data_IF_687885466148
#
_entry.id   IF_687885466148
#
_cell.length_a   1.000
_cell.length_b   1.000
_cell.length_c   1.000
_cell.angle_alpha   90.00
_cell.angle_beta   90.00
_cell.angle_gamma   90.00
#
_symmetry.space_group_name_H-M   'P 1'
#
loop_
_entity.id
_entity.type
_entity.pdbx_description
1 polymer ?
#
# COMPACT_ATOMS: atom_id res chain seq x y z
N UNK A 1 -1.71 30.61 -11.11
CA UNK A 1 -2.18 29.20 -10.55
C UNK A 1 -2.58 29.62 -8.96
N UNK A 2 -3.65 29.11 -8.53
CA UNK A 2 -3.86 29.50 -7.21
C UNK A 2 -3.35 28.38 -6.11
N UNK A 3 -2.63 29.23 -4.89
CA UNK A 3 -1.82 27.37 -4.69
C UNK A 3 -3.45 26.49 -3.93
N UNK A 4 -3.41 25.55 -4.05
CA UNK A 4 -4.56 24.80 -3.09
C UNK A 4 -4.49 24.71 -1.90
N UNK A 5 -5.69 25.59 -0.93
CA UNK A 5 -5.19 25.57 0.22
C UNK A 5 -5.75 24.46 1.19
N UNK A 6 -4.86 24.03 1.76
CA UNK A 6 -5.01 22.88 2.48
C UNK A 6 -5.93 22.97 3.92
N UNK A 7 -6.74 21.61 3.98
CA UNK A 7 -7.99 21.72 4.72
C UNK A 7 -7.63 21.62 6.13
N UNK A 8 -6.97 20.44 6.25
CA UNK A 8 -5.83 19.76 7.72
C UNK A 8 -4.30 20.43 8.18
N UNK A 9 -3.95 20.66 9.15
CA UNK A 9 -2.85 21.33 9.77
C UNK A 9 -1.84 19.87 10.31
N UNK A 10 -2.96 18.99 10.48
CA UNK A 10 -2.97 17.67 11.73
C UNK A 10 -3.49 16.43 11.19
N UNK A 11 -3.17 15.54 11.78
CA UNK A 11 -3.61 14.46 11.47
C UNK A 11 -4.28 14.01 13.30
N UNK A 12 -5.53 13.78 12.83
CA UNK A 12 -6.76 13.49 14.43
C UNK A 12 -6.35 14.45 15.29
N UNK A 13 -6.19 15.84 14.82
CA UNK A 13 -5.68 17.06 16.08
C UNK A 13 -4.31 16.87 16.41
N UNK A 14 -4.07 15.69 16.73
CA UNK A 14 -2.74 15.30 17.77
C UNK A 14 -1.63 15.04 17.25
N UNK A 15 -1.42 14.45 15.84
CA UNK A 15 -0.24 13.55 15.13
C UNK A 15 0.08 15.52 13.86
N UNK A 16 1.06 15.01 13.48
CA UNK A 16 1.94 14.96 12.24
C UNK A 16 1.79 14.71 11.08
N UNK A 17 0.77 15.90 10.45
CA UNK A 17 0.38 15.70 9.25
C UNK A 17 0.85 14.91 8.13
N UNK A 18 2.62 14.29 8.32
CA UNK A 18 3.07 13.55 7.28
C UNK A 18 3.23 11.82 8.15
N UNK A 19 3.91 11.89 9.52
CA UNK A 19 3.13 11.00 9.86
C UNK A 19 1.90 10.17 9.83
N UNK A 20 0.85 11.06 10.13
CA UNK A 20 -0.68 10.65 10.02
C UNK A 20 -0.74 10.50 8.48
N UNK A 21 -0.03 10.63 7.58
CA UNK A 21 -0.10 10.47 6.09
C UNK A 21 0.57 9.42 5.95
N UNK A 22 1.83 8.61 6.87
CA UNK A 22 2.50 7.35 6.90
C UNK A 22 1.54 6.26 7.52
N UNK A 23 0.84 6.57 8.54
CA UNK A 23 -0.14 6.15 9.22
C UNK A 23 -1.23 5.24 8.38
N UNK A 24 -1.62 5.93 7.28
CA UNK A 24 -2.78 5.94 6.62
C UNK A 24 -2.47 5.15 5.13
N UNK A 25 -1.29 5.35 5.04
CA UNK A 25 -0.93 4.39 4.09
C UNK A 25 -0.28 2.80 4.44
N UNK A 26 0.26 2.81 5.56
CA UNK A 26 0.88 1.21 6.25
C UNK A 26 -0.76 1.12 6.58
N UNK A 27 -1.62 1.03 7.55
CA UNK A 27 -2.51 0.90 7.01
C UNK A 27 -3.24 0.32 5.99
N UNK A 28 -3.35 1.10 5.13
CA UNK A 28 -3.73 0.81 3.10
C UNK A 28 -3.16 -0.80 3.35
N UNK A 29 -2.02 -0.28 3.31
CA UNK A 29 -0.66 -2.10 2.98
C UNK A 29 -1.25 -2.79 4.04
N UNK A 30 -1.62 -2.93 4.88
CA UNK A 30 -1.91 -4.25 5.92
C UNK A 30 -3.74 -4.82 5.25
N UNK A 31 -5.03 -3.82 5.05
CA UNK A 31 -5.27 -4.22 4.32
C UNK A 31 -5.53 -4.98 2.90
N UNK A 32 -4.87 -4.60 2.59
CA UNK A 32 -4.51 -4.84 0.99
C UNK A 32 -3.22 -6.29 1.16
N UNK A 33 -3.11 -6.44 2.42
CA UNK A 33 -2.10 -8.42 2.52
C UNK A 33 -3.24 -9.16 2.92
N UNK A 34 -4.12 -8.56 3.20
CA UNK A 34 -5.51 -9.69 3.11
C UNK A 34 -6.14 -9.95 1.74
N UNK A 35 -6.17 -9.20 0.82
CA UNK A 35 -6.53 -9.44 -0.45
C UNK A 35 -5.66 -10.89 -1.31
N UNK A 36 -4.27 -10.72 -0.68
CA UNK A 36 -3.29 -11.39 -1.30
C UNK A 36 -3.59 -12.40 -1.05
N UNK A 37 -4.27 -13.04 0.40
CA UNK A 37 -4.64 -13.88 0.80
C UNK A 37 -6.17 -14.86 -0.08
N UNK A 38 -7.02 -13.79 -0.22
CA UNK A 38 -7.90 -13.58 -1.24
C UNK A 38 -7.53 -14.39 -2.82
N UNK A 39 -6.85 -13.88 -2.82
CA UNK A 39 -6.30 -14.92 -4.00
C UNK A 39 -6.93 -16.53 -4.61
N UNK A 40 -6.32 -17.11 -2.83
CA UNK A 40 -6.32 -18.49 -3.11
C UNK A 40 -8.21 -18.97 -3.50
N UNK A 41 -8.84 -17.70 -3.22
CA UNK A 41 -10.31 -18.22 -3.89
C UNK A 41 -10.24 -18.85 -5.25
N UNK A 42 -9.22 -17.85 -6.28
CA UNK A 42 -9.13 -18.50 -7.44
C UNK A 42 -8.99 -20.37 -7.63
N UNK A 43 -8.39 -20.69 -6.55
CA UNK A 43 -8.51 -21.99 -6.77
C UNK A 43 -9.34 -22.99 -6.00
N UNK A 44 -10.35 -22.18 -4.80
CA UNK A 44 -11.44 -22.87 -4.44
C UNK A 44 -12.66 -22.73 -4.72
N UNK A 45 -13.21 -22.36 -6.01
CA UNK A 45 -14.15 -22.02 -6.40
C UNK A 45 -14.86 -20.70 -6.45
N UNK A 46 -14.07 -19.47 -6.16
CA UNK A 46 -14.46 -18.07 -6.02
C UNK A 46 -15.17 -17.73 -6.93
N UNK A 47 -15.93 -16.54 -7.35
CA UNK A 47 -16.34 -16.04 -8.81
C UNK A 47 -15.32 -15.52 -9.22
N UNK A 48 -15.97 -15.11 -10.60
CA UNK A 48 -14.38 -13.96 -11.29
C UNK A 48 -15.11 -12.77 -11.01
N UNK A 49 -15.82 -12.52 -10.26
CA UNK A 49 -16.20 -11.04 -9.42
C UNK A 49 -15.29 -11.04 -8.20
N UNK A 50 -14.96 -12.05 -7.20
CA UNK A 50 -14.31 -11.98 -6.02
C UNK A 50 -12.85 -12.25 -6.41
N UNK A 51 -12.20 -13.24 -7.68
CA UNK A 51 -11.10 -12.75 -8.74
C UNK A 51 -10.27 -11.14 -8.97
N UNK A 52 -11.55 -10.46 -9.53
CA UNK A 52 -11.00 -9.45 -10.16
C UNK A 52 -11.06 -8.44 -9.21
N UNK A 53 -11.45 -8.68 -8.23
CA UNK A 53 -11.50 -7.97 -6.89
C UNK A 53 -10.04 -8.04 -6.12
N UNK A 54 -9.94 -9.13 -6.29
CA UNK A 54 -8.45 -9.52 -5.15
C UNK A 54 -7.18 -9.42 -6.02
N UNK A 55 -7.17 -9.64 -7.64
CA UNK A 55 -6.31 -9.12 -8.31
C UNK A 55 -5.83 -7.50 -8.38
N UNK A 56 -6.88 -6.89 -8.48
CA UNK A 56 -7.11 -4.82 -8.41
C UNK A 56 -6.54 -5.01 -7.02
N UNK A 57 -6.63 -5.61 -6.27
CA UNK A 57 -6.30 -4.73 -4.55
C UNK A 57 -5.15 -5.91 -4.36
N UNK A 58 -4.21 -6.42 -5.10
CA UNK A 58 -2.91 -7.08 -4.88
C UNK A 58 -2.13 -6.34 -5.73
N UNK A 59 -2.61 -5.44 -6.98
CA UNK A 59 -2.05 -4.57 -7.95
C UNK A 59 -1.55 -3.56 -6.76
N UNK A 60 -3.01 -2.94 -6.41
CA UNK A 60 -2.85 -1.83 -5.85
C UNK A 60 -2.17 -1.45 -4.70
N UNK A 61 -1.60 -2.77 -4.12
CA UNK A 61 -0.55 -2.85 -3.28
C UNK A 61 0.95 -2.01 -3.40
N UNK A 62 1.35 -2.13 -4.99
CA UNK A 62 2.57 -1.27 -5.33
C UNK A 62 2.59 0.09 -5.31
N UNK A 63 1.09 0.45 -5.41
CA UNK A 63 0.76 1.95 -5.34
C UNK A 63 0.93 1.99 -3.95
N UNK A 64 0.37 1.52 -3.20
CA UNK A 64 0.97 1.67 -1.58
C UNK A 64 1.96 1.74 -1.00
N UNK A 65 3.35 0.78 -1.71
CA UNK A 65 4.16 0.52 -1.23
C UNK A 65 5.29 2.18 -1.57
N UNK A 66 4.69 2.26 -2.93
CA UNK A 66 5.10 3.27 -3.69
C UNK A 66 5.08 4.88 -2.91
N UNK A 67 3.82 4.77 -2.85
CA UNK A 67 3.30 5.70 -1.86
C UNK A 67 3.80 6.19 -0.89
N UNK A 68 4.18 5.65 -0.25
CA UNK A 68 4.71 5.14 1.42
C UNK A 68 6.44 6.11 1.28
N UNK A 69 7.22 5.45 0.12
CA UNK A 69 8.59 5.99 -0.36
C UNK A 69 7.98 7.57 -1.07
N UNK A 70 7.36 8.02 -1.48
CA UNK A 70 6.74 9.33 -2.00
C UNK A 70 6.63 10.00 -0.83
N UNK A 71 5.77 9.91 -0.16
CA UNK A 71 5.48 11.03 1.49
C UNK A 71 6.66 10.61 2.06
N UNK A 72 7.63 9.84 2.45
CA UNK A 72 8.51 10.09 2.85
C UNK A 72 9.87 11.01 2.27
N UNK A 73 10.14 10.67 0.87
CA UNK A 73 10.48 11.72 0.37
C UNK A 73 10.54 12.96 0.27
N UNK A 74 8.98 13.37 0.83
CA UNK A 74 8.39 14.78 0.82
C UNK A 74 7.85 15.22 -0.68
N UNK A 75 8.01 14.59 -1.70
CA UNK A 75 7.83 15.33 -3.23
C UNK A 75 6.30 15.56 -3.34
N UNK A 76 6.35 16.47 -3.52
CA UNK A 76 4.99 17.28 -3.55
C UNK A 76 4.03 16.73 -4.47
N UNK A 77 5.03 16.54 -5.99
CA UNK A 77 4.63 15.82 -7.13
C UNK A 77 3.87 14.52 -7.04
N UNK A 78 4.60 13.48 -6.61
CA UNK A 78 4.19 12.25 -6.37
C UNK A 78 3.27 12.33 -5.37
N UNK A 79 3.53 12.82 -4.24
CA UNK A 79 2.75 13.06 -3.11
C UNK A 79 1.03 13.23 -3.79
N UNK A 80 0.86 14.26 -4.62
CA UNK A 80 -0.37 14.68 -5.34
C UNK A 80 -0.84 13.19 -6.41
N UNK A 81 0.24 12.75 -6.84
CA UNK A 81 -0.14 11.58 -7.97
C UNK A 81 -0.84 10.17 -7.15
N UNK A 82 -0.48 10.27 -5.81
CA UNK A 82 -0.74 9.07 -5.06
C UNK A 82 -2.02 10.28 -4.45
N UNK A 83 -2.26 10.75 -4.45
CA UNK A 83 -3.62 10.98 -3.49
C UNK A 83 -4.71 11.35 -4.65
N UNK A 84 -4.19 11.51 -6.72
CA UNK A 84 -5.18 11.11 -7.13
C UNK A 84 -5.60 9.48 -7.28
N UNK A 85 -4.74 8.67 -7.45
CA UNK A 85 -4.76 7.02 -7.23
C UNK A 85 -4.89 6.86 -6.06
N UNK A 86 -5.09 7.23 -4.84
CA UNK A 86 -6.01 6.52 -3.87
C UNK A 86 -7.87 6.95 -3.41
N UNK A 87 -7.86 8.12 -4.45
CA UNK A 87 -9.63 8.38 -4.50
C UNK A 87 -9.96 7.68 -5.91
N UNK A 88 -8.94 7.12 -6.87
CA UNK A 88 -9.66 6.19 -7.54
C UNK A 88 -9.61 4.71 -7.05
N UNK A 89 -9.04 4.30 -6.07
CA UNK A 89 -9.04 3.47 -5.38
C UNK A 89 -9.74 3.30 -4.68
N UNK A 90 -10.71 4.24 -3.77
CA UNK A 90 -11.89 4.38 -3.09
C UNK A 90 -13.54 4.53 -4.14
N UNK A 91 -12.94 5.00 -5.26
CA UNK A 91 -14.53 4.92 -6.08
C UNK A 91 -14.48 3.12 -6.72
N UNK A 92 -13.45 2.44 -6.80
CA UNK A 92 -13.62 1.19 -7.42
C UNK A 92 -14.13 0.55 -5.81
N UNK A 93 -13.07 0.41 -4.98
CA UNK A 93 -13.26 -0.42 -3.79
C UNK A 93 -15.20 -0.06 -3.41
N UNK A 94 -15.49 1.04 -3.70
CA UNK A 94 -16.95 1.76 -3.47
C UNK A 94 -17.90 0.82 -4.08
N UNK A 95 -17.35 0.69 -5.91
CA UNK A 95 -18.16 -0.47 -6.59
C UNK A 95 -18.30 -1.77 -5.73
N UNK A 96 -17.29 -2.07 -5.44
CA UNK A 96 -17.37 -3.68 -5.00
C UNK A 96 -18.07 -3.55 -3.55
N UNK A 97 -17.83 -2.65 -2.99
CA UNK A 97 -18.41 -2.92 -1.52
C UNK A 97 -20.27 -2.78 -1.55
N UNK A 98 -20.59 -2.07 -3.09
CA UNK A 98 -22.18 -1.40 -3.43
C UNK A 98 -22.35 -3.21 -3.96
N UNK A 99 -21.72 -3.89 -4.78
CA UNK A 99 -21.98 -5.12 -4.79
C UNK A 99 -21.53 -6.43 -3.94
N UNK A 100 -21.03 -6.24 -2.93
CA UNK A 100 -21.18 -7.03 -1.79
C UNK A 100 -22.17 -6.71 -0.49
N UNK A 101 -22.58 -5.48 -0.82
CA UNK A 101 -23.79 -4.91 0.57
C UNK A 101 -25.10 -5.68 -0.52
N UNK A 102 -25.31 -5.62 -1.47
CA UNK A 102 -26.31 -6.23 -2.59
C UNK A 102 -26.30 -7.76 -2.30
N UNK A 103 -25.01 -8.28 -2.64
CA UNK A 103 -25.15 -9.83 -2.65
C UNK A 103 -25.65 -10.34 -1.05
N UNK A 104 -24.69 -9.59 0.34
CA UNK A 104 -25.05 -9.76 1.16
C UNK A 104 -26.09 -9.57 2.03
N UNK A 105 -27.19 -8.32 1.91
CA UNK A 105 -28.08 -8.06 2.48
C UNK A 105 -29.52 -8.83 1.70
N UNK A 106 -29.41 -8.78 0.24
CA UNK A 106 -30.26 -9.40 -0.84
C UNK A 106 -30.44 -10.37 -0.95
N UNK A 107 -29.30 -11.24 -1.28
CA UNK A 107 -29.50 -12.17 -2.53
C UNK A 107 -29.01 -13.89 -0.90
N UNK A 108 -28.22 -13.41 -0.13
CA UNK A 108 -28.11 -14.68 0.40
C UNK A 108 -29.05 -14.40 2.00
N UNK A 109 -29.71 -15.97 1.98
CA UNK A 109 -30.69 -16.06 3.04
C UNK A 109 -30.55 -16.23 3.84
N UNK A 110 -30.34 -15.10 5.21
CA UNK A 110 -30.08 -15.38 6.63
C UNK A 110 -30.46 -16.33 7.44
N UNK A 111 -30.98 -17.75 7.07
CA UNK A 111 -31.82 -18.19 7.46
C UNK A 111 -31.27 -19.41 8.66
N UNK A 112 -29.95 -19.06 8.96
CA UNK A 112 -28.53 -19.90 9.70
C UNK A 112 -28.49 -21.35 9.38
N UNK A 113 -28.41 -21.49 8.11
CA UNK A 113 -28.43 -22.59 7.64
C UNK A 113 -26.42 -23.01 7.16
N UNK A 114 -26.22 -24.21 7.41
CA UNK A 114 -24.90 -24.33 6.90
C UNK A 114 -24.75 -24.63 5.17
N UNK A 115 -23.87 -23.59 4.92
CA UNK A 115 -23.49 -23.64 3.58
C UNK A 115 -22.53 -24.39 3.62
N UNK A 116 -22.14 -25.39 2.65
CA UNK A 116 -20.92 -26.32 2.70
C UNK A 116 -20.47 -25.68 1.55
N UNK A 117 -18.82 -25.19 1.45
CA UNK A 117 -18.43 -24.09 0.27
C UNK A 117 -17.69 -25.67 -0.59
N UNK A 118 -17.49 -26.09 -0.44
CA UNK A 118 -16.59 -27.60 -1.20
C UNK A 118 -17.36 -28.98 -1.19
N UNK A 119 -17.16 -29.62 -2.35
CA UNK A 119 -18.17 -30.97 -2.32
C UNK A 119 -17.51 -31.75 -1.06
N UNK A 120 -15.90 -31.90 -0.83
CA UNK A 120 -15.37 -32.36 0.11
C UNK A 120 -16.36 -32.04 1.67
N UNK A 121 -16.43 -30.36 1.62
CA UNK A 121 -17.54 -30.47 2.83
C UNK A 121 -18.61 -30.84 2.78
N UNK A 122 -19.58 -30.95 2.05
CA UNK A 122 -20.80 -31.68 1.72
C UNK A 122 -20.86 -33.12 2.23
N UNK A 123 -19.60 -33.94 1.62
CA UNK A 123 -19.66 -35.14 2.07
C UNK A 123 -19.16 -35.44 3.35
N UNK A 124 -18.05 -34.44 4.05
CA UNK A 124 -17.99 -34.76 5.80
C UNK A 124 -19.65 -34.85 6.25
N UNK A 125 -20.18 -33.77 5.68
CA UNK A 125 -21.54 -33.50 6.76
C UNK A 125 -22.80 -34.61 6.35
N UNK A 126 -22.85 -34.87 4.89
CA UNK A 126 -23.12 -36.13 4.13
C UNK A 126 -22.90 -37.54 5.16
N UNK A 127 -21.49 -37.71 5.70
CA UNK A 127 -20.71 -38.76 6.32
C UNK A 127 -21.61 -38.60 7.81
N UNK A 128 -21.35 -37.47 8.15
CA UNK A 128 -21.85 -37.09 10.10
C UNK A 128 -23.71 -37.58 9.73
N UNK A 129 -24.04 -36.79 8.93
CA UNK A 129 -25.56 -37.11 8.84
C UNK A 129 -25.85 -38.62 9.14
N UNK A 130 -25.21 -39.57 8.03
CA UNK A 130 -25.38 -40.99 7.72
C UNK A 130 -24.88 -41.12 9.04
N UNK A 131 -23.99 -41.36 9.77
CA UNK A 131 -23.70 -41.67 10.83
C UNK A 131 -24.21 -41.08 12.43
N UNK A 132 -25.30 -40.47 11.99
CA UNK A 132 -26.57 -39.84 13.23
C UNK A 132 -25.38 -38.63 14.20
N UNK A 133 -24.60 -38.64 14.16
CA UNK A 133 -23.67 -37.27 14.68
C UNK A 133 -24.61 -36.01 14.65
N UNK A 134 -24.81 -35.57 13.42
CA UNK A 134 -25.90 -34.47 12.84
C UNK A 134 -26.87 -34.81 12.33
N UNK A 135 -28.12 -33.91 12.97
CA UNK A 135 -29.63 -34.35 12.28
C UNK A 135 -29.72 -33.18 10.89
N UNK A 136 -29.87 -33.85 10.45
CA UNK A 136 -30.42 -33.44 8.94
C UNK A 136 -31.41 -32.35 8.75
N UNK A 137 -32.40 -32.59 9.34
CA UNK A 137 -33.20 -31.24 10.07
C UNK A 137 -33.26 -30.36 10.59
N UNK A 138 -32.89 -29.36 10.24
CA UNK A 138 -32.71 -27.89 10.76
C UNK A 138 -33.94 -27.93 12.11
N UNK A 139 -34.15 -28.23 12.79
CA UNK A 139 -35.57 -27.74 14.24
C UNK A 139 -36.05 -26.48 13.24
N UNK A 140 -36.98 -26.60 13.36
CA UNK A 140 -38.09 -25.42 12.59
C UNK A 140 -37.91 -24.44 13.33
N UNK A 141 -37.19 -23.91 14.60
CA UNK A 141 -37.55 -22.72 15.18
C UNK A 141 -36.32 -22.40 14.84
N UNK A 142 -35.31 -23.09 14.87
CA UNK A 142 -33.85 -22.05 14.41
C UNK A 142 -33.60 -21.04 13.22
N UNK A 143 -34.27 -21.75 11.89
CA UNK A 143 -34.71 -20.02 10.69
C UNK A 143 -35.29 -19.37 11.64
N UNK A 144 -36.02 -19.13 12.30
CA UNK A 144 -36.88 -17.66 12.82
C UNK A 144 -35.62 -17.36 13.92
N UNK A 145 -35.23 -17.80 14.65
CA UNK A 145 -33.81 -17.57 15.64
C UNK A 145 -33.43 -16.63 14.51
N UNK A 146 -32.63 -17.46 14.29
CA UNK A 146 -31.81 -16.90 12.90
C UNK A 146 -31.95 -15.45 12.11
N UNK A 147 -33.20 -15.33 11.59
CA UNK A 147 -33.68 -14.24 10.86
C UNK A 147 -34.21 -13.13 11.98
N UNK A 148 -34.78 -13.27 13.25
CA UNK A 148 -34.88 -12.47 14.37
C UNK A 148 -33.71 -11.65 15.15
N UNK A 149 -32.60 -12.34 15.16
CA UNK A 149 -31.41 -12.20 15.35
C UNK A 149 -30.70 -11.05 14.01
N UNK A 150 -30.43 -11.72 13.03
CA UNK A 150 -30.16 -10.89 11.79
C UNK A 150 -30.46 -9.40 11.86
N UNK A 151 -32.06 -9.71 11.78
CA UNK A 151 -33.45 -8.36 12.11
C UNK A 151 -32.36 -7.44 13.22
N UNK A 152 -32.26 -7.74 14.12
CA UNK A 152 -31.01 -6.94 15.21
C UNK A 152 -29.86 -6.60 14.88
N UNK A 153 -28.69 -7.19 14.20
CA UNK A 153 -27.68 -7.12 13.87
C UNK A 153 -27.65 -6.60 12.28
N UNK A 154 -27.94 -6.65 11.17
CA UNK A 154 -27.65 -5.79 10.41
C UNK A 154 -28.01 -4.95 10.53
N UNK A 155 -28.45 -4.03 11.47
CA UNK A 155 -27.99 -2.39 11.57
C UNK A 155 -26.74 -1.96 11.89
N UNK A 156 -26.22 -2.79 12.61
CA UNK A 156 -25.19 -2.64 13.02
C UNK A 156 -23.62 -2.66 12.16
N UNK A 157 -23.94 -3.57 11.39
CA UNK A 157 -23.33 -4.19 10.21
C UNK A 157 -23.13 -3.04 9.10
N UNK A 158 -23.96 -2.42 8.67
CA UNK A 158 -24.46 -1.49 8.01
C UNK A 158 -23.82 -0.15 8.59
N UNK A 159 -23.65 0.58 9.96
CA UNK A 159 -23.67 1.17 10.38
C UNK A 159 -21.70 1.10 10.19
N UNK A 160 -21.50 0.06 11.02
CA UNK A 160 -19.38 -0.25 10.82
C UNK A 160 -19.41 -0.15 9.52
N UNK A 161 -19.82 -0.42 8.36
CA UNK A 161 -19.73 -0.52 7.01
C UNK A 161 -19.42 0.82 6.30
N UNK A 162 -20.58 1.57 6.43
CA UNK A 162 -20.68 2.81 6.35
C UNK A 162 -20.03 4.38 7.28
N UNK A 163 -19.70 3.92 8.48
CA UNK A 163 -18.48 4.49 9.05
C UNK A 163 -16.77 4.20 8.82
N UNK A 164 -16.60 3.37 8.10
CA UNK A 164 -15.68 2.87 7.05
C UNK A 164 -15.23 3.20 6.25
N UNK A 165 -16.91 3.51 5.06
CA UNK A 165 -16.54 4.08 4.20
C UNK A 165 -16.41 5.50 4.36
N UNK A 166 -16.72 6.30 5.23
CA UNK A 166 -16.73 7.90 5.72
C UNK A 166 -15.03 8.15 5.99
N UNK A 167 -14.30 7.00 7.04
CA UNK A 167 -13.53 7.13 7.27
C UNK A 167 -11.78 7.09 6.46
N UNK A 168 -12.50 6.90 5.23
CA UNK A 168 -11.63 6.75 3.69
C UNK A 168 -11.59 7.92 3.38
N UNK A 169 -13.06 8.45 3.54
CA UNK A 169 -12.91 9.83 2.94
C UNK A 169 -12.28 10.99 3.65
N UNK A 170 -12.26 10.93 5.12
CA UNK A 170 -11.31 11.64 5.74
C UNK A 170 -9.74 11.49 5.37
N UNK A 171 -9.26 10.69 5.28
CA UNK A 171 -8.13 9.88 4.66
C UNK A 171 -7.66 10.55 3.53
N UNK A 172 -8.26 10.24 2.30
CA UNK A 172 -8.31 10.96 1.21
C UNK A 172 -7.90 12.85 1.47
N UNK A 173 -9.02 13.22 2.42
CA UNK A 173 -9.08 14.66 2.55
C UNK A 173 -7.09 15.01 3.29
N UNK A 174 -6.74 14.08 3.97
CA UNK A 174 -5.38 14.18 5.39
C UNK A 174 -4.45 14.28 3.60
N UNK A 175 -4.44 13.08 2.79
CA UNK A 175 -3.03 13.10 2.02
C UNK A 175 -3.04 14.33 1.15
N UNK A 176 -4.10 14.66 0.59
CA UNK A 176 -4.17 15.89 -0.10
C UNK A 176 -4.02 17.30 0.80
N UNK A 177 -4.53 17.20 2.09
CA UNK A 177 -3.72 18.55 3.02
C UNK A 177 -2.73 18.39 2.66
N UNK A 178 -1.64 17.42 3.07
CA UNK A 178 0.00 17.07 3.34
C UNK A 178 0.33 17.14 1.99
N UNK A 179 -0.17 16.88 0.54
CA UNK A 179 0.25 17.19 -0.44
C UNK A 179 -0.16 18.70 -1.01
N UNK A 180 -1.35 19.31 -0.13
CA UNK A 180 -1.54 20.85 -0.10
C UNK A 180 0.12 21.89 0.43
N UNK A 181 0.09 21.31 1.74
CA UNK A 181 1.28 22.00 2.48
C UNK A 181 2.45 21.65 1.69
N UNK A 182 3.07 20.67 1.21
CA UNK A 182 4.33 20.26 0.35
C UNK A 182 4.40 21.06 -0.49
N UNK A 183 3.16 21.56 -1.61
CA UNK A 183 3.38 22.06 -2.62
C UNK A 183 3.42 23.79 -2.09
N UNK A 184 2.66 24.37 -1.43
CA UNK A 184 2.53 25.51 -0.59
C UNK A 184 3.81 25.66 0.37
N UNK A 185 5.32 25.17 0.39
CA UNK A 185 6.03 25.10 1.13
C UNK A 185 6.04 25.08 2.75
N UNK A 186 4.87 25.41 2.99
CA UNK A 186 4.21 25.49 4.55
C UNK A 186 4.18 24.15 5.43
N UNK A 187 4.55 23.11 5.10
CA UNK A 187 4.90 21.71 5.65
C UNK A 187 5.60 21.76 7.04
N UNK A 188 6.55 22.55 6.34
CA UNK A 188 7.93 22.59 8.09
C UNK A 188 7.63 23.94 8.85
N UNK A 189 6.41 24.83 8.60
CA UNK A 189 5.77 25.71 9.31
C UNK A 189 4.89 25.37 10.51
N UNK A 190 4.08 24.21 10.45
CA UNK A 190 3.18 23.38 10.99
C UNK A 190 3.77 23.43 12.86
N UNK A 191 3.02 23.27 13.53
CA UNK A 191 3.07 23.57 14.84
C UNK A 191 3.96 22.07 15.06
N UNK A 192 3.19 20.58 14.67
CA UNK A 192 3.39 19.78 14.85
C UNK A 192 4.64 19.49 14.40
N UNK A 193 4.90 20.06 13.04
CA UNK A 193 6.53 19.36 12.19
C UNK A 193 7.90 19.91 12.83
N UNK A 194 7.39 21.56 13.57
CA UNK A 194 8.28 22.39 13.77
C UNK A 194 9.46 21.78 14.85
N UNK A 195 8.95 21.32 15.68
CA UNK A 195 9.84 20.45 16.55
C UNK A 195 10.99 20.16 16.55
N UNK A 196 11.18 19.59 15.24
CA UNK A 196 12.73 19.07 14.83
C UNK A 196 13.68 19.95 14.51
N UNK A 197 13.75 21.57 14.73
CA UNK A 197 14.59 22.01 14.99
C UNK A 197 15.60 22.36 16.34
N UNK A 198 16.63 21.54 16.55
CA UNK A 198 17.45 21.33 17.69
C UNK A 198 17.64 22.16 18.02
N UNK A 199 17.40 23.27 19.21
CA UNK A 199 17.62 23.90 19.62
C UNK A 199 19.15 24.04 20.06
N UNK A 200 20.06 23.03 20.34
CA UNK A 200 21.37 23.32 19.61
C UNK A 200 22.07 23.73 18.66
N UNK A 201 21.06 23.89 17.42
CA UNK A 201 21.99 23.85 16.19
C UNK A 201 21.87 25.93 16.28
N UNK A 202 20.60 26.34 17.24
CA UNK A 202 20.37 27.74 16.97
C UNK A 202 21.37 28.14 18.20
N UNK A 203 21.56 27.47 19.20
CA UNK A 203 22.46 28.12 20.22
C UNK A 203 23.85 27.95 19.65
N UNK A 204 24.31 26.95 18.42
CA UNK A 204 25.13 27.20 17.85
C UNK A 204 25.69 28.23 16.84
N UNK A 205 24.83 28.52 15.88
CA UNK A 205 24.78 29.38 15.31
C UNK A 205 25.05 30.88 16.33
N UNK A 206 24.04 30.97 17.03
CA UNK A 206 24.03 32.43 17.90
C UNK A 206 25.62 32.75 18.63
N UNK A 207 25.98 31.42 19.16
CA UNK A 207 27.29 31.49 19.84
C UNK A 207 28.22 31.58 18.60
N UNK A 208 28.46 30.70 17.65
CA UNK A 208 29.29 31.23 16.61
C UNK A 208 29.45 32.94 15.83
N UNK A 209 27.98 33.49 15.99
CA UNK A 209 27.65 34.69 15.25
C UNK A 209 27.98 35.43 16.57
N UNK A 210 28.53 35.18 17.56
CA UNK A 210 28.73 36.17 18.79
C UNK A 210 29.94 35.95 19.31
N UNK A 211 30.86 35.05 18.86
CA UNK A 211 32.28 34.68 19.36
C UNK A 211 33.38 35.44 17.91
N UNK A 212 32.63 35.28 16.42
CA UNK A 212 33.39 35.81 15.53
C UNK A 212 34.16 37.26 15.88
N UNK A 213 35.73 36.38 15.69
CA UNK A 213 36.76 37.90 15.60
C UNK A 213 36.17 38.80 14.90
N UNK A 214 36.00 40.07 15.06
CA UNK A 214 36.56 41.10 13.94
C UNK A 214 37.37 41.22 13.29
N UNK A 215 36.96 40.65 12.05
CA UNK A 215 37.69 40.68 10.69
C UNK A 215 38.81 42.08 10.65
N UNK A 216 40.10 42.09 10.72
CA UNK A 216 40.53 43.48 10.77
C UNK A 216 40.22 43.65 9.01
N UNK A 217 39.91 44.58 9.03
CA UNK A 217 39.71 45.37 7.16
C UNK A 217 41.22 45.81 6.97
N UNK A 218 41.82 45.01 6.84
CA UNK A 218 43.34 45.02 6.38
C UNK A 218 43.26 45.45 4.76
N UNK A 219 43.77 46.46 4.12
CA UNK A 219 43.48 46.31 2.65
C UNK A 219 44.80 46.07 2.16
N UNK A 220 45.50 44.86 2.85
CA UNK A 220 46.99 44.60 2.26
C UNK A 220 46.75 42.95 2.41
N UNK A 221 45.85 42.13 1.75
CA UNK A 221 45.70 41.05 1.78
C UNK A 221 44.59 40.72 0.32
N UNK A 222 44.69 41.66 -0.53
CA UNK A 222 44.13 41.33 -1.56
C UNK A 222 45.01 40.78 -2.18
N UNK A 223 46.01 39.19 -2.48
CA UNK A 223 46.40 38.42 -3.02
C UNK A 223 47.02 37.28 -2.88
N UNK A 224 46.20 36.22 -3.75
CA UNK A 224 46.45 34.75 -4.07
C UNK A 224 45.73 33.71 -3.01
N UNK A 225 44.47 33.90 -3.44
CA UNK A 225 43.50 33.07 -3.73
C UNK A 225 44.02 32.38 -4.83
N UNK A 226 45.01 31.00 -4.94
CA UNK A 226 45.86 30.96 -6.32
C UNK A 226 44.62 30.02 -7.08
N UNK A 227 44.16 30.33 -8.10
CA UNK A 227 43.18 29.85 -8.86
C UNK A 227 43.26 28.45 -9.16
N UNK A 228 44.11 27.53 -9.37
CA UNK A 228 45.01 26.23 -9.49
C UNK A 228 44.33 25.45 -7.94
N UNK A 229 44.27 26.07 -7.08
CA UNK A 229 43.34 24.90 -6.23
C UNK A 229 42.19 25.15 -5.89
N UNK A 230 41.67 26.17 -6.12
CA UNK A 230 40.04 25.84 -6.71
C UNK A 230 39.33 25.16 -7.40
N UNK A 231 40.24 25.38 -8.60
CA UNK A 231 39.61 24.23 -9.89
C UNK A 231 39.91 22.69 -9.52
N UNK A 232 40.87 22.74 -9.04
CA UNK A 232 41.26 21.14 -8.50
C UNK A 232 40.02 20.72 -7.75
N UNK A 233 39.58 21.81 -6.50
CA UNK A 233 38.62 21.01 -5.69
C UNK A 233 36.83 20.72 -6.35
N UNK A 234 36.94 22.04 -7.52
CA UNK A 234 36.12 21.56 -8.74
C UNK A 234 35.74 20.71 -9.49
N UNK A 235 36.96 19.98 -9.98
CA UNK A 235 37.49 18.85 -10.57
C UNK A 235 37.29 17.92 -9.97
N UNK A 236 37.62 17.72 -8.47
CA UNK A 236 37.09 16.94 -7.83
C UNK A 236 35.77 16.32 -7.42
N UNK A 237 35.24 17.21 -7.72
CA UNK A 237 34.03 17.45 -6.93
C UNK A 237 32.84 16.88 -8.58
N UNK A 238 33.58 17.18 -9.69
CA UNK A 238 32.77 16.53 -11.06
C UNK A 238 33.30 15.32 -10.80
N UNK A 239 34.38 14.67 -10.69
CA UNK A 239 34.59 13.47 -10.81
C UNK A 239 33.62 12.75 -9.67
N UNK A 240 33.50 13.14 -8.83
CA UNK A 240 32.37 12.09 -7.99
C UNK A 240 31.16 12.70 -8.40
N UNK A 241 30.63 13.23 -8.66
CA UNK A 241 29.25 13.55 -9.63
C UNK A 241 29.31 12.39 -10.61
N UNK A 242 30.55 12.29 -11.39
CA UNK A 242 30.35 11.36 -12.26
C UNK A 242 30.32 9.60 -12.45
N UNK A 243 31.00 9.71 -11.13
CA UNK A 243 30.99 8.44 -10.51
C UNK A 243 29.79 8.05 -9.94
N UNK A 244 28.92 8.90 -8.92
CA UNK A 244 27.99 8.55 -8.57
C UNK A 244 26.90 8.85 -9.56
N UNK A 245 26.97 9.30 -10.47
CA UNK A 245 26.07 9.06 -12.04
C UNK A 245 26.07 7.58 -12.88
N UNK A 246 27.44 7.20 -12.96
CA UNK A 246 27.90 6.08 -13.21
C UNK A 246 27.26 4.66 -12.35
N UNK A 247 27.28 5.06 -10.60
CA UNK A 247 26.52 4.06 -9.98
C UNK A 247 24.92 3.84 -10.61
N UNK A 248 24.39 4.90 -10.66
CA UNK A 248 23.29 5.25 -10.66
C UNK A 248 22.89 4.91 -12.20
N UNK A 249 23.39 4.57 -12.99
CA UNK A 249 23.44 3.85 -14.22
C UNK A 249 23.18 2.37 -14.23
N UNK A 250 24.24 1.74 -13.44
CA UNK A 250 24.75 0.42 -13.18
C UNK A 250 23.60 0.28 -12.16
N UNK A 251 22.93 0.44 -11.68
CA UNK A 251 21.93 0.28 -10.43
C UNK A 251 20.35 0.33 -11.68
N UNK A 252 20.44 0.18 -12.31
CA UNK A 252 19.55 -0.27 -13.97
C UNK A 252 18.79 -2.07 -13.86
N UNK A 253 18.03 -2.54 -13.17
CA UNK A 253 17.58 -4.00 -13.20
C UNK A 253 17.81 -4.08 -14.34
N UNK A 254 18.69 -5.41 -14.45
CA UNK A 254 18.98 -6.10 -15.57
C UNK A 254 17.92 -6.86 -15.58
N UNK A 255 16.83 -6.98 -16.78
CA UNK A 255 15.56 -7.53 -16.71
C UNK A 255 15.24 -8.88 -17.63
N UNK A 256 16.79 -9.18 -17.83
CA UNK A 256 17.08 -10.31 -18.87
C UNK A 256 17.83 -11.86 -17.82
N UNK A 257 17.58 -11.79 -16.60
CA UNK A 257 18.30 -13.09 -16.01
C UNK A 257 17.14 -14.30 -15.78
N UNK A 258 15.94 -13.80 -16.75
CA UNK A 258 14.95 -15.36 -16.35
C UNK A 258 15.11 -16.24 -17.93
N UNK A 259 16.20 -16.22 -18.81
CA UNK A 259 15.91 -17.59 -19.84
C UNK A 259 17.26 -18.35 -20.16
N UNK A 260 18.22 -18.18 -19.44
CA UNK A 260 19.16 -19.41 -19.53
C UNK A 260 18.98 -20.56 -18.76
N UNK A 261 18.01 -20.83 -17.80
CA UNK A 261 18.24 -22.27 -17.18
C UNK A 261 16.88 -22.83 -17.43
N UNK A 262 16.06 -22.73 -18.73
CA UNK A 262 15.36 -23.34 -19.67
C UNK A 262 15.82 -23.98 -20.92
N UNK A 263 16.68 -23.48 -20.95
CA UNK A 263 18.05 -24.23 -22.12
C UNK A 263 18.30 -25.70 -21.64
N UNK A 264 18.89 -26.08 -20.94
CA UNK A 264 19.50 -26.86 -20.25
C UNK A 264 18.75 -28.02 -19.84
N UNK A 265 17.54 -28.30 -19.98
CA UNK A 265 16.81 -29.77 -19.69
C UNK A 265 16.63 -30.30 -21.11
N UNK A 266 16.44 -29.71 -22.14
CA UNK A 266 16.05 -30.24 -23.52
C UNK A 266 17.14 -30.78 -24.04
N UNK A 267 17.92 -31.74 -23.87
CA UNK A 267 18.80 -31.98 -25.26
C UNK A 267 19.58 -33.39 -24.78
N UNK A 268 18.62 -35.02 -25.18
CA UNK A 268 18.66 -36.19 -25.79
C UNK A 268 19.84 -37.01 -24.84
N UNK A 269 18.72 -37.93 -24.76
CA UNK A 269 19.00 -39.17 -25.61
C UNK A 269 18.12 -40.45 -25.92
N UNK A 270 17.84 -40.54 -26.73
CA UNK A 270 16.79 -41.87 -27.61
C UNK A 270 18.02 -43.02 -26.79
N UNK A 271 17.05 -43.95 -26.58
CA UNK A 271 17.65 -45.49 -27.36
C UNK A 271 16.54 -46.27 -27.11
N UNK A 272 16.64 -47.89 -28.54
CA UNK A 272 15.72 -48.12 -29.04
C UNK A 272 14.80 -49.32 -28.04
N UNK A 273 13.69 -49.76 -28.01
CA UNK A 273 13.41 -51.16 -27.51
C UNK A 273 11.94 -51.48 -28.05
N UNK A 274 11.85 -52.66 -28.72
CA UNK A 274 11.07 -53.08 -29.43
C UNK A 274 9.68 -53.63 -28.40
N UNK A 275 8.11 -53.38 -28.57
CA UNK A 275 7.40 -54.11 -28.98
C UNK A 275 6.77 -55.12 -28.10
N UNK A 276 5.31 -54.79 -28.05
CA UNK A 276 4.32 -56.63 -28.19
C UNK A 276 3.26 -55.82 -28.22
N UNK A 277 2.63 -55.82 -29.09
CA UNK A 277 0.86 -55.74 -29.11
C UNK A 277 0.34 -56.72 -28.15
N UNK A 278 -0.99 -56.44 -27.36
CA UNK A 278 -2.22 -57.67 -27.06
C UNK A 278 -2.98 -56.67 -26.90
N UNK A 279 -4.13 -57.07 -27.68
CA UNK A 279 -5.46 -56.95 -27.50
C UNK A 279 -6.14 -57.89 -26.74
N UNK A 280 -7.03 -57.26 -25.52
CA UNK A 280 -8.33 -57.85 -25.17
C UNK A 280 -9.29 -57.10 -24.45
N UNK A 281 -10.57 -57.22 -24.98
CA UNK A 281 -11.54 -57.23 -24.65
C UNK A 281 -12.10 -55.82 -23.89
#
# INVERSE_FOLDING_TARGET
MQQPSAVFNSFLGVLDIKSGAEIILLFGVLNKVAGVYGLLSAFTGGTIGQLSFYIYSTASLAVLVWGIRAVSAESSSKVLKLCHLYVVDHIIQTVYTLGFARHYWYEIPHDGRRVANSEAQQDLIRLAVSRGEVSDKMPDNIGEIARGLWEKEQGFAMMVLFASWLIKIYFILVLYSYASHLLSNTYHTLPLSSSSSNPNRQSAKDQYASTAPAVPTNPAYEGSLDARETGKRLAALKETEEEVAHAEADFQWDSDEEATETSRMNGGSGSKGKGKAVEVQ
#
